data_IF_468932330298
#
_entry.id   IF_468932330298
#
_cell.length_a   1.000
_cell.length_b   1.000
_cell.length_c   1.000
_cell.angle_alpha   90.00
_cell.angle_beta   90.00
_cell.angle_gamma   90.00
#
_symmetry.space_group_name_H-M   'P 1'
#
loop_
_entity.id
_entity.type
_entity.pdbx_description
1 polymer ?
#
# COMPACT_ATOMS: atom_id res chain seq x y z
N UNK A 1 -7.86 38.20 -10.68
CA UNK A 1 -8.09 36.36 -11.62
C UNK A 1 -6.60 35.84 -12.28
N UNK A 2 -5.63 35.95 -11.42
CA UNK A 2 -4.42 35.56 -12.45
C UNK A 2 -4.83 34.02 -11.43
N UNK A 3 -4.71 33.81 -10.53
CA UNK A 3 -4.31 32.96 -9.21
C UNK A 3 -5.65 31.35 -9.81
N UNK A 4 -7.09 31.55 -10.28
CA UNK A 4 -7.98 30.71 -10.90
C UNK A 4 -7.53 30.53 -12.42
N UNK A 5 -6.94 30.91 -12.91
CA UNK A 5 -6.30 30.61 -14.28
C UNK A 5 -5.15 29.78 -13.99
N UNK A 6 -4.62 30.03 -13.23
CA UNK A 6 -3.45 29.15 -13.05
C UNK A 6 -3.69 27.69 -12.62
N UNK A 7 -4.53 27.62 -11.70
CA UNK A 7 -4.84 26.56 -10.62
C UNK A 7 -5.50 25.77 -12.08
N UNK A 8 -6.62 26.78 -12.82
CA UNK A 8 -7.31 25.45 -13.88
C UNK A 8 -6.56 25.32 -14.85
N UNK A 9 -4.98 25.50 -15.61
CA UNK A 9 -4.11 25.11 -16.72
C UNK A 9 -3.36 24.11 -15.89
N UNK A 10 -2.61 24.50 -14.56
CA UNK A 10 -1.79 23.66 -13.59
C UNK A 10 -2.23 22.06 -14.08
N UNK A 11 -0.78 21.74 -13.87
CA UNK A 11 -1.04 20.16 -14.16
C UNK A 11 -0.87 19.23 -12.45
N UNK A 12 -0.43 20.60 -11.42
CA UNK A 12 -0.28 19.78 -10.29
C UNK A 12 -1.23 21.01 -9.06
N UNK A 13 -2.20 21.27 -9.83
CA UNK A 13 -3.10 21.94 -9.02
C UNK A 13 -3.47 21.91 -7.80
N UNK A 14 -3.52 20.54 -7.35
CA UNK A 14 -3.93 20.04 -5.75
C UNK A 14 -2.54 21.08 -4.79
N UNK A 15 -1.11 20.91 -5.42
CA UNK A 15 -0.23 21.73 -4.48
C UNK A 15 -0.10 23.50 -4.59
N UNK A 16 -0.09 23.78 -5.91
CA UNK A 16 -0.32 24.95 -6.60
C UNK A 16 -1.79 25.76 -6.59
N UNK A 17 -2.54 25.52 -5.54
CA UNK A 17 -3.80 26.13 -5.00
C UNK A 17 -3.78 27.77 -4.59
N UNK A 18 -4.64 28.51 -4.86
CA UNK A 18 -4.47 29.57 -4.75
C UNK A 18 -4.63 30.19 -3.17
N UNK A 19 -3.45 30.90 -2.42
CA UNK A 19 -3.72 30.97 -1.06
C UNK A 19 -4.78 31.57 -0.67
N UNK A 20 -5.90 31.03 0.33
CA UNK A 20 -7.41 31.12 0.76
C UNK A 20 -7.43 30.59 2.26
N UNK A 21 -8.23 31.25 2.78
CA UNK A 21 -8.75 30.64 4.10
C UNK A 21 -9.28 29.29 3.94
N UNK A 22 -9.49 28.15 4.04
CA UNK A 22 -9.88 27.37 3.65
C UNK A 22 -8.90 25.94 3.75
N UNK A 23 -10.00 24.96 4.66
CA UNK A 23 -9.43 23.72 5.21
C UNK A 23 -9.03 23.20 4.20
N UNK A 24 -8.55 21.98 4.40
CA UNK A 24 -7.85 20.71 3.49
C UNK A 24 -9.08 20.16 3.29
N UNK A 25 -9.94 19.76 3.60
CA UNK A 25 -11.17 19.06 3.50
C UNK A 25 -11.71 20.32 2.41
N UNK A 26 -12.20 21.09 2.81
CA UNK A 26 -12.73 22.36 1.90
C UNK A 26 -11.88 22.34 -0.10
N UNK A 27 -10.46 22.37 0.11
CA UNK A 27 -9.72 22.24 -0.74
C UNK A 27 -10.27 20.72 -1.90
N UNK A 28 -10.06 20.11 -1.16
CA UNK A 28 -10.63 18.58 -2.12
C UNK A 28 -11.93 18.79 -2.61
N UNK A 29 -12.80 19.91 -1.70
CA UNK A 29 -14.35 19.81 -2.12
C UNK A 29 -14.09 20.69 -3.70
N UNK A 30 -13.44 22.10 -3.48
CA UNK A 30 -13.28 22.92 -4.34
C UNK A 30 -12.70 22.03 -5.92
N UNK A 31 -11.57 20.98 -5.72
CA UNK A 31 -10.86 20.44 -6.45
C UNK A 31 -12.03 19.29 -7.17
N UNK A 32 -13.04 19.05 -6.56
CA UNK A 32 -13.72 18.29 -7.28
C UNK A 32 -14.58 18.81 -7.49
N UNK A 33 -15.35 20.00 -7.41
CA UNK A 33 -16.09 20.95 -8.49
C UNK A 33 -15.85 21.13 -9.71
N UNK A 34 -14.28 21.56 -9.73
CA UNK A 34 -13.05 22.55 -11.00
C UNK A 34 -12.87 21.37 -11.61
N UNK A 35 -11.60 20.62 -11.49
CA UNK A 35 -11.00 19.75 -11.75
C UNK A 35 -10.95 18.26 -10.97
N UNK A 36 -11.95 17.62 -11.57
CA UNK A 36 -12.32 15.97 -11.30
C UNK A 36 -11.09 15.53 -11.37
N UNK A 37 -10.62 15.28 -12.32
CA UNK A 37 -9.45 14.55 -12.76
C UNK A 37 -8.35 14.86 -11.95
N UNK A 38 -8.27 15.50 -11.20
CA UNK A 38 -7.11 16.07 -10.11
C UNK A 38 -7.75 15.42 -9.00
N UNK A 39 -8.85 14.91 -8.59
CA UNK A 39 -9.02 14.80 -7.06
C UNK A 39 -8.80 13.27 -6.73
N UNK A 40 -8.39 12.29 -7.46
CA UNK A 40 -7.37 11.42 -6.86
C UNK A 40 -6.00 11.92 -6.34
N UNK A 41 -5.30 12.51 -6.87
CA UNK A 41 -4.08 13.26 -6.32
C UNK A 41 -4.47 14.32 -5.07
N UNK A 42 -5.82 14.75 -5.36
CA UNK A 42 -5.54 15.84 -4.27
C UNK A 42 -6.23 15.34 -3.04
N UNK A 43 -6.74 13.86 -2.92
CA UNK A 43 -7.49 12.90 -2.01
C UNK A 43 -5.78 12.53 -1.18
N UNK A 44 -5.07 12.07 -1.89
CA UNK A 44 -3.56 11.26 -1.39
C UNK A 44 -2.70 12.33 -1.09
N UNK A 45 -3.02 13.83 -1.29
CA UNK A 45 -1.84 14.84 -0.39
C UNK A 45 -2.65 14.98 0.48
N UNK A 46 -4.37 15.02 0.94
CA UNK A 46 -4.60 15.61 2.10
C UNK A 46 -4.84 14.20 2.90
N UNK A 47 -4.61 13.41 2.34
CA UNK A 47 -4.35 12.33 3.52
C UNK A 47 -3.10 11.80 3.86
N UNK A 48 -2.24 12.31 3.46
CA UNK A 48 -0.89 12.02 3.41
C UNK A 48 -0.59 13.15 4.14
N UNK A 49 -0.98 14.71 4.25
CA UNK A 49 -1.08 15.20 5.14
C UNK A 49 -1.78 15.14 6.53
N UNK A 50 -3.13 14.74 6.12
CA UNK A 50 -3.64 14.28 7.76
C UNK A 50 -3.08 13.73 8.93
N UNK A 51 -2.28 12.08 7.91
CA UNK A 51 -2.25 11.05 8.93
C UNK A 51 -0.21 11.76 9.16
N UNK A 52 -0.04 12.78 8.19
CA UNK A 52 1.65 12.85 8.53
C UNK A 52 2.37 11.98 7.83
N UNK A 53 1.85 11.38 7.02
CA UNK A 53 3.00 10.45 6.59
C UNK A 53 3.70 11.19 4.99
N UNK A 54 4.79 10.92 4.43
CA UNK A 54 5.28 11.30 3.13
C UNK A 54 4.72 10.40 2.02
N UNK A 55 3.98 9.54 2.20
CA UNK A 55 3.51 8.62 1.43
C UNK A 55 2.43 7.81 2.03
N UNK A 56 1.11 7.45 1.07
CA UNK A 56 0.65 6.36 1.54
C UNK A 56 0.46 4.68 1.24
N UNK A 57 1.77 4.69 0.55
CA UNK A 57 2.20 3.41 -0.21
C UNK A 57 2.60 3.10 0.93
N UNK A 58 2.01 1.57 1.40
CA UNK A 58 2.98 0.79 2.63
C UNK A 58 4.43 0.63 2.38
N UNK A 59 5.61 0.92 3.13
CA UNK A 59 7.04 0.22 2.46
C UNK A 59 7.02 -1.55 1.90
N UNK A 60 7.68 -1.43 0.84
CA UNK A 60 8.37 -2.21 0.69
C UNK A 60 8.36 -3.79 1.57
N UNK A 61 7.62 -4.64 1.89
CA UNK A 61 7.89 -5.99 3.14
C UNK A 61 8.57 -6.98 2.04
N UNK A 62 9.24 -7.85 2.46
CA UNK A 62 10.03 -9.14 2.35
C UNK A 62 9.98 -9.83 3.52
N UNK A 63 9.65 -11.13 3.25
CA UNK A 63 9.71 -12.17 3.92
C UNK A 63 10.74 -12.44 4.91
N UNK A 64 11.66 -11.69 4.61
CA UNK A 64 12.92 -11.86 5.72
C UNK A 64 11.88 -10.59 7.04
N UNK A 65 11.83 -9.73 6.72
CA UNK A 65 11.42 -8.20 7.35
C UNK A 65 10.37 -8.94 7.55
N UNK A 66 9.38 -9.37 7.48
CA UNK A 66 7.77 -10.16 7.87
C UNK A 66 8.07 -11.04 9.21
N UNK A 67 9.61 -11.63 9.15
CA UNK A 67 9.95 -12.76 10.25
C UNK A 67 10.53 -11.72 11.62
N UNK A 68 11.61 -10.50 10.85
CA UNK A 68 11.85 -10.11 12.09
C UNK A 68 11.45 -8.82 12.42
N UNK A 69 10.50 -8.21 11.70
CA UNK A 69 9.89 -6.78 12.36
C UNK A 69 8.78 -7.25 13.21
N UNK A 70 7.69 -8.20 12.16
CA UNK A 70 5.97 -8.39 12.63
C UNK A 70 5.96 -9.27 13.57
N UNK A 71 7.10 -10.21 14.29
CA UNK A 71 7.15 -10.78 15.11
C UNK A 71 6.32 -11.68 15.33
N UNK A 72 6.64 -12.96 13.86
CA UNK A 72 6.07 -14.04 14.44
C UNK A 72 6.36 -15.20 15.23
N UNK A 73 4.83 -15.51 15.42
CA UNK A 73 4.98 -16.15 16.99
C UNK A 73 4.77 -17.52 16.10
N UNK A 74 4.62 -18.71 17.03
CA UNK A 74 4.28 -19.85 16.43
C UNK A 74 3.09 -20.68 16.90
N UNK A 75 2.29 -20.29 17.31
CA UNK A 75 1.14 -20.16 17.76
C UNK A 75 -0.09 -19.09 16.96
N UNK A 76 0.49 -18.22 15.97
CA UNK A 76 0.10 -17.28 14.98
C UNK A 76 0.01 -17.86 13.66
N UNK A 77 -0.47 -18.31 13.09
CA UNK A 77 -0.30 -18.84 11.33
C UNK A 77 -0.86 -17.60 10.79
N UNK A 78 0.66 -17.60 9.73
CA UNK A 78 0.72 -16.33 8.41
C UNK A 78 -0.01 -16.63 7.41
N UNK A 79 -1.02 -15.89 7.10
CA UNK A 79 -1.95 -16.27 6.07
C UNK A 79 -1.28 -14.76 4.57
N UNK A 80 -0.69 -15.30 3.78
CA UNK A 80 -0.13 -14.82 2.32
C UNK A 80 -1.55 -14.73 1.42
N UNK A 81 -1.93 -13.29 0.80
CA UNK A 81 -2.82 -13.46 -0.08
C UNK A 81 -2.59 -13.32 -1.37
N UNK A 82 -2.53 -14.03 -2.39
CA UNK A 82 -1.62 -14.15 -3.67
C UNK A 82 -2.98 -13.08 -4.69
N UNK A 83 -2.42 -12.60 -5.65
CA UNK A 83 -2.99 -11.92 -6.51
C UNK A 83 -2.31 -12.99 -7.73
N UNK A 84 -2.97 -12.93 -9.09
CA UNK A 84 -2.96 -13.57 -10.07
C UNK A 84 -0.59 -13.15 -10.67
N UNK A 85 -0.27 -13.69 -10.68
CA UNK A 85 1.16 -13.71 -11.39
C UNK A 85 1.98 -13.22 -9.99
N UNK A 86 1.77 -13.24 -8.79
CA UNK A 86 2.39 -13.40 -7.38
C UNK A 86 2.38 -13.91 -6.39
N UNK A 87 3.11 -15.31 -7.15
CA UNK A 87 3.19 -16.50 -5.75
C UNK A 87 4.56 -16.20 -4.63
N UNK A 88 4.17 -15.97 -3.66
CA UNK A 88 5.19 -15.94 -2.20
C UNK A 88 6.09 -17.47 -2.55
N UNK A 89 5.64 -18.47 -2.87
CA UNK A 89 5.51 -19.93 -2.42
C UNK A 89 7.42 -19.92 -2.45
N UNK A 90 8.12 -19.50 -3.69
CA UNK A 90 9.39 -19.60 -3.67
C UNK A 90 10.49 -19.39 -2.56
N UNK A 91 9.96 -17.60 -2.90
CA UNK A 91 10.86 -16.75 -1.82
C UNK A 91 10.73 -17.68 -0.11
N UNK A 92 9.47 -18.16 0.40
CA UNK A 92 9.18 -18.56 1.61
C UNK A 92 10.17 -19.71 1.68
N UNK A 93 10.01 -20.59 0.27
CA UNK A 93 10.91 -21.79 0.54
C UNK A 93 12.29 -21.41 0.56
N UNK A 94 13.15 -20.67 -0.07
CA UNK A 94 14.16 -20.18 0.08
C UNK A 94 14.65 -19.70 1.16
N UNK A 95 13.84 -18.55 1.83
CA UNK A 95 14.11 -17.97 3.25
C UNK A 95 14.17 -19.27 4.41
N UNK A 96 12.91 -20.14 4.16
CA UNK A 96 12.83 -21.44 5.12
C UNK A 96 13.89 -21.77 5.24
N UNK A 97 14.51 -22.36 3.88
CA UNK A 97 15.56 -23.43 4.16
C UNK A 97 17.24 -22.75 4.48
N UNK A 98 17.02 -21.36 4.38
CA UNK A 98 18.31 -20.74 5.15
C UNK A 98 18.13 -20.58 6.62
N UNK A 99 16.64 -20.34 6.88
CA UNK A 99 16.64 -20.21 8.21
C UNK A 99 16.63 -21.32 9.15
N UNK A 100 15.34 -22.37 9.09
CA UNK A 100 15.06 -23.83 9.83
C UNK A 100 16.10 -25.07 9.22
N UNK A 101 16.57 -24.79 7.77
CA UNK A 101 16.53 -26.14 6.95
C UNK A 101 15.87 -26.85 6.63
N UNK A 102 16.19 -27.77 5.27
CA UNK A 102 15.25 -28.90 4.99
C UNK A 102 14.59 -29.82 5.38
N UNK A 103 15.16 -29.86 7.16
CA UNK A 103 14.73 -31.05 7.44
C UNK A 103 13.83 -31.14 8.26
N UNK A 104 13.39 -29.30 8.61
CA UNK A 104 12.39 -28.70 9.36
C UNK A 104 11.17 -27.97 8.58
N UNK A 105 11.30 -27.74 6.63
CA UNK A 105 10.38 -27.17 6.19
C UNK A 105 9.67 -28.26 5.66
N UNK A 106 8.12 -27.99 5.94
CA UNK A 106 6.98 -28.83 5.02
C UNK A 106 6.36 -28.02 4.13
N UNK A 107 6.23 -28.49 3.17
CA UNK A 107 4.59 -27.64 2.46
C UNK A 107 4.06 -28.48 1.89
N UNK A 108 2.30 -28.29 1.65
CA UNK A 108 1.50 -29.05 1.19
C UNK A 108 0.60 -28.31 0.27
N UNK A 109 0.88 -28.71 -1.07
CA UNK A 109 -0.54 -27.85 -1.96
C UNK A 109 -1.60 -28.69 -1.39
N UNK A 110 -3.07 -28.06 -1.77
CA UNK A 110 -4.28 -28.42 -1.41
C UNK A 110 -4.69 -28.84 -2.95
N UNK A 111 -4.80 -29.75 -2.98
CA UNK A 111 -5.67 -30.34 -4.15
C UNK A 111 -6.92 -31.67 -3.51
N UNK A 112 -7.34 -32.31 -4.71
CA UNK A 112 -8.35 -33.24 -4.68
C UNK A 112 -7.45 -34.43 -3.91
N UNK A 113 -8.32 -34.81 -2.88
CA UNK A 113 -7.73 -36.08 -2.29
C UNK A 113 -6.69 -35.78 -0.91
N UNK A 114 -6.53 -34.81 -0.75
CA UNK A 114 -5.38 -34.66 0.45
C UNK A 114 -5.91 -34.51 1.69
N UNK A 115 -7.12 -34.59 2.06
CA UNK A 115 -7.75 -34.53 2.91
C UNK A 115 -8.04 -35.15 4.54
N UNK A 116 -7.51 -36.90 3.74
CA UNK A 116 -7.42 -38.12 4.00
C UNK A 116 -6.27 -38.15 4.72
N UNK A 117 -4.85 -37.75 5.11
CA UNK A 117 -3.73 -38.44 5.83
C UNK A 117 -4.07 -37.45 7.72
#
# INVERSE_FOLDING_TARGET
>A
HAGTRQFSTSSECERDFPPSKITGFQRVMVIKALRPDRLHTAMQVFASEMIRVPSLSPPPMSISELYEVLGTEAKQPILLITTPGSDPSKELEEFALGKVGRDRYASCAMGGGQQEA
#
